data_IF_956709705571
#
_entry.id   IF_956709705571
#
_cell.length_a   1.000
_cell.length_b   1.000
_cell.length_c   1.000
_cell.angle_alpha   90.00
_cell.angle_beta   90.00
_cell.angle_gamma   90.00
#
_symmetry.space_group_name_H-M   'P 1'
#
loop_
_entity.id
_entity.type
_entity.pdbx_description
1 polymer ?
#
# COMPACT_ATOMS: atom_id res chain seq x y z
N UNK A 1 -29.75 -13.44 25.60
CA UNK A 1 -31.00 -12.41 25.01
C UNK A 1 -31.72 -12.69 26.01
N UNK A 2 -32.44 -11.00 26.34
CA UNK A 2 -33.49 -10.93 27.06
C UNK A 2 -34.66 -10.40 25.81
N UNK A 3 -35.71 -10.95 26.61
CA UNK A 3 -36.84 -10.62 25.69
C UNK A 3 -38.22 -10.66 27.14
N UNK A 4 -38.96 -9.87 26.20
CA UNK A 4 -40.34 -9.48 26.73
C UNK A 4 -41.37 -9.68 26.41
N UNK A 5 -42.23 -10.39 27.07
CA UNK A 5 -43.93 -10.83 26.16
C UNK A 5 -44.71 -10.54 27.13
N UNK A 6 -45.65 -10.12 26.15
CA UNK A 6 -47.22 -10.10 27.18
C UNK A 6 -47.99 -11.37 26.43
N UNK A 7 -48.94 -11.99 27.52
CA UNK A 7 -49.66 -13.31 27.02
C UNK A 7 -50.61 -13.01 27.12
N UNK A 8 -51.49 -13.65 26.71
CA UNK A 8 -53.17 -13.83 27.41
C UNK A 8 -53.83 -12.62 27.46
N UNK A 9 -53.02 -11.46 26.47
CA UNK A 9 -54.29 -9.95 26.48
C UNK A 9 -55.81 -10.16 25.78
N UNK A 10 -56.03 -11.77 25.01
CA UNK A 10 -57.22 -11.37 23.90
C UNK A 10 -57.83 -12.87 23.91
N UNK A 11 -57.40 -13.82 25.51
CA UNK A 11 -57.40 -15.21 25.61
C UNK A 11 -59.26 -15.22 25.46
N UNK A 12 -59.94 -16.06 25.75
CA UNK A 12 -62.18 -16.47 25.88
C UNK A 12 -62.68 -16.71 27.43
N UNK A 13 -63.65 -16.34 27.21
CA UNK A 13 -64.07 -16.89 28.25
C UNK A 13 -64.51 -16.05 29.72
N UNK A 14 -63.55 -16.26 30.61
CA UNK A 14 -63.45 -15.65 31.91
C UNK A 14 -62.00 -15.29 32.28
N UNK A 15 -60.87 -15.50 30.50
CA UNK A 15 -59.41 -14.40 30.70
C UNK A 15 -59.40 -13.68 29.53
N UNK A 16 -60.09 -13.40 29.46
CA UNK A 16 -60.58 -11.77 28.44
C UNK A 16 -59.32 -10.32 29.68
N UNK A 17 -58.98 -9.54 28.13
CA UNK A 17 -58.92 -8.25 29.29
C UNK A 17 -57.38 -8.50 29.85
N UNK A 18 -56.87 -6.86 30.38
CA UNK A 18 -56.02 -6.84 30.78
C UNK A 18 -55.29 -7.32 32.19
N UNK A 19 -56.69 -7.54 32.76
CA UNK A 19 -56.37 -8.16 33.96
C UNK A 19 -56.18 -9.60 34.08
N UNK A 20 -56.23 -10.39 32.89
CA UNK A 20 -55.77 -11.39 32.64
C UNK A 20 -54.61 -11.80 31.82
N UNK A 21 -54.05 -10.18 31.27
CA UNK A 21 -52.38 -10.57 31.27
C UNK A 21 -51.45 -11.14 31.73
N UNK A 22 -50.87 -11.26 31.10
CA UNK A 22 -49.22 -12.26 31.65
C UNK A 22 -48.23 -11.88 31.37
N UNK A 23 -47.36 -10.86 32.03
CA UNK A 23 -46.29 -10.29 31.47
C UNK A 23 -44.95 -11.44 32.00
N UNK A 24 -44.40 -11.42 30.89
CA UNK A 24 -43.18 -12.68 31.05
C UNK A 24 -41.64 -12.26 30.68
N UNK A 25 -40.60 -12.33 31.71
CA UNK A 25 -39.56 -11.85 31.00
C UNK A 25 -38.79 -13.30 30.73
N UNK A 26 -37.72 -13.34 29.74
CA UNK A 26 -36.97 -14.62 29.40
C UNK A 26 -35.56 -14.31 29.23
N UNK A 27 -34.64 -15.42 29.56
CA UNK A 27 -33.11 -15.08 29.42
C UNK A 27 -33.05 -15.59 28.53
N UNK A 28 -32.50 -16.29 27.61
CA UNK A 28 -31.70 -16.91 26.86
C UNK A 28 -29.54 -16.72 27.09
N UNK A 29 -29.34 -17.89 27.86
CA UNK A 29 -27.62 -17.95 27.49
C UNK A 29 -27.26 -19.19 27.07
N UNK A 30 -26.70 -19.30 26.11
CA UNK A 30 -25.52 -20.37 25.63
C UNK A 30 -24.66 -20.80 26.65
N UNK A 31 -24.79 -21.71 26.86
CA UNK A 31 -23.61 -22.42 27.51
C UNK A 31 -23.21 -23.37 27.08
N UNK A 32 -21.83 -23.18 27.04
CA UNK A 32 -20.57 -23.89 25.67
C UNK A 32 -20.13 -25.30 26.75
N UNK A 33 -20.33 -26.36 26.15
CA UNK A 33 -19.20 -27.18 26.82
C UNK A 33 -18.19 -27.59 26.04
N UNK A 34 -17.15 -28.47 26.60
CA UNK A 34 -16.15 -28.78 26.55
C UNK A 34 -15.00 -28.25 25.45
N UNK A 35 -14.87 -26.70 26.58
CA UNK A 35 -13.58 -25.35 26.21
C UNK A 35 -13.93 -25.22 24.63
N UNK A 36 -15.56 -25.01 24.09
CA UNK A 36 -15.90 -24.21 23.00
C UNK A 36 -15.33 -23.03 23.19
N UNK A 37 -15.78 -22.13 24.00
CA UNK A 37 -15.61 -20.84 24.56
C UNK A 37 -14.29 -20.54 24.29
N UNK A 38 -13.13 -21.12 25.05
CA UNK A 38 -12.35 -21.13 25.17
C UNK A 38 -10.82 -20.90 23.96
N UNK A 39 -11.96 -21.93 23.09
CA UNK A 39 -11.04 -22.13 21.82
C UNK A 39 -10.98 -20.47 20.50
N UNK A 40 -12.98 -20.80 20.85
CA UNK A 40 -13.27 -19.32 20.09
C UNK A 40 -12.34 -18.06 20.43
N UNK A 41 -11.98 -18.09 21.68
CA UNK A 41 -11.76 -16.79 22.18
C UNK A 41 -10.12 -16.94 21.90
N UNK A 42 -9.46 -17.75 21.98
CA UNK A 42 -8.09 -17.86 21.32
C UNK A 42 -8.10 -17.78 19.61
N UNK A 43 -9.19 -18.52 19.16
CA UNK A 43 -8.89 -18.17 17.71
C UNK A 43 -8.78 -16.88 17.57
N UNK A 44 -9.84 -16.18 18.22
CA UNK A 44 -9.60 -14.60 17.72
C UNK A 44 -8.74 -13.55 18.49
N UNK A 45 -8.13 -14.22 19.49
CA UNK A 45 -6.67 -13.53 20.11
C UNK A 45 -5.86 -13.74 18.67
N UNK A 46 -5.74 -15.15 18.23
CA UNK A 46 -4.55 -15.59 16.63
C UNK A 46 -5.07 -15.05 15.87
N UNK A 47 -6.23 -14.38 15.22
CA UNK A 47 -6.53 -13.80 14.29
C UNK A 47 -6.30 -12.23 14.06
N UNK A 48 -6.63 -11.68 15.41
CA UNK A 48 -6.07 -10.34 15.69
C UNK A 48 -4.72 -10.62 15.39
N UNK A 49 -3.86 -10.60 16.20
CA UNK A 49 -2.32 -11.25 16.21
C UNK A 49 -1.98 -11.22 14.74
N UNK A 50 -2.42 -12.26 13.99
CA UNK A 50 -1.99 -12.51 12.63
C UNK A 50 -2.16 -10.94 11.76
N UNK A 51 -3.62 -10.34 11.93
CA UNK A 51 -4.04 -9.07 11.26
C UNK A 51 -2.52 -8.04 11.53
N UNK A 52 -2.22 -7.80 13.33
CA UNK A 52 -1.36 -6.69 13.78
C UNK A 52 -0.07 -7.19 12.79
N UNK A 53 0.41 -8.08 12.51
CA UNK A 53 1.45 -8.50 11.66
C UNK A 53 1.50 -8.53 10.49
N UNK A 54 -0.04 -8.66 9.82
CA UNK A 54 0.19 -8.11 8.36
C UNK A 54 0.46 -6.72 7.92
N UNK A 55 -0.24 -6.05 9.27
CA UNK A 55 0.08 -4.52 9.14
C UNK A 55 1.79 -4.17 8.96
N UNK A 56 2.46 -4.94 9.56
CA UNK A 56 4.01 -4.88 9.66
C UNK A 56 4.70 -5.30 8.60
N UNK A 57 3.83 -6.56 8.09
CA UNK A 57 4.55 -6.87 6.54
C UNK A 57 4.23 -5.83 5.52
N UNK A 58 2.75 -5.56 5.64
CA UNK A 58 2.64 -4.37 4.27
C UNK A 58 3.38 -2.82 4.80
N UNK A 59 3.96 -2.33 5.85
CA UNK A 59 4.55 -1.64 5.76
C UNK A 59 6.36 -1.41 5.69
N UNK A 60 6.78 -3.00 5.93
CA UNK A 60 8.13 -3.41 5.21
C UNK A 60 8.32 -3.46 3.67
N UNK A 61 7.00 -3.95 3.45
CA UNK A 61 7.21 -4.25 1.26
C UNK A 61 6.88 -2.82 0.92
N UNK A 62 6.12 -1.95 1.33
CA UNK A 62 6.53 -0.32 1.33
C UNK A 62 7.45 0.39 0.99
N UNK A 63 7.78 0.14 2.73
CA UNK A 63 9.37 0.74 2.54
C UNK A 63 10.20 0.43 1.48
N UNK A 64 10.82 -1.48 1.28
CA UNK A 64 11.42 -1.98 0.52
C UNK A 64 11.09 -1.32 -1.04
N UNK A 65 9.74 -1.43 -1.32
CA UNK A 65 9.34 -0.94 -2.61
C UNK A 65 9.83 0.43 -3.00
N UNK A 66 9.58 1.47 -2.21
CA UNK A 66 10.03 2.57 -1.85
C UNK A 66 11.27 2.84 -1.82
N UNK A 67 12.37 2.30 -1.40
CA UNK A 67 14.22 2.21 -1.35
C UNK A 67 14.31 2.29 -2.27
N UNK A 68 14.18 0.94 -3.17
CA UNK A 68 14.37 0.36 -4.42
C UNK A 68 14.26 1.33 -5.46
N UNK A 69 12.74 2.16 -5.60
CA UNK A 69 12.69 3.32 -6.78
C UNK A 69 13.47 4.35 -6.47
N UNK A 70 13.24 4.92 -5.09
CA UNK A 70 14.32 6.07 -5.18
C UNK A 70 16.21 5.87 -5.34
N UNK A 71 16.39 4.78 -4.84
CA UNK A 71 17.88 3.88 -5.51
C UNK A 71 17.85 4.54 -6.70
N UNK A 72 17.03 3.68 -7.65
CA UNK A 72 16.50 3.75 -9.00
C UNK A 72 16.42 4.92 -9.36
N UNK A 73 15.63 5.90 -8.95
CA UNK A 73 15.74 7.46 -9.24
C UNK A 73 16.94 8.30 -9.38
N UNK A 74 17.61 8.00 -8.21
CA UNK A 74 19.22 8.36 -7.81
C UNK A 74 19.75 8.73 -8.85
N UNK A 75 20.16 6.71 -8.96
CA UNK A 75 20.77 6.28 -10.29
C UNK A 75 20.63 6.68 -11.35
N UNK A 76 19.45 7.16 -11.73
CA UNK A 76 19.21 7.57 -13.39
C UNK A 76 19.38 9.09 -13.40
N UNK A 77 19.05 10.15 -12.57
CA UNK A 77 19.61 11.26 -12.21
C UNK A 77 20.69 11.59 -12.14
N UNK A 78 21.59 10.91 -11.86
CA UNK A 78 23.28 10.92 -11.84
C UNK A 78 23.51 10.87 -13.42
N UNK A 79 23.62 9.76 -13.61
CA UNK A 79 23.49 9.20 -15.59
C UNK A 79 22.95 10.10 -16.08
N UNK A 80 21.68 10.70 -15.67
CA UNK A 80 21.53 12.28 -16.83
C UNK A 80 22.39 12.97 -16.44
N UNK A 81 23.01 13.28 -15.50
CA UNK A 81 24.28 13.88 -15.21
C UNK A 81 24.99 14.39 -15.98
N UNK A 82 25.80 13.06 -16.15
CA UNK A 82 26.53 12.57 -16.50
C UNK A 82 26.91 12.35 -17.93
N UNK A 83 25.57 12.34 -19.05
CA UNK A 83 25.66 12.30 -20.12
C UNK A 83 25.32 13.87 -20.41
N UNK A 84 24.57 14.47 -19.66
CA UNK A 84 24.71 15.99 -19.99
C UNK A 84 26.06 16.82 -20.28
N UNK A 85 26.94 16.15 -19.00
CA UNK A 85 28.19 16.62 -19.07
C UNK A 85 29.19 16.69 -20.03
N UNK A 86 28.63 15.12 -20.30
CA UNK A 86 30.13 14.42 -21.56
C UNK A 86 29.25 15.28 -22.87
N UNK A 87 27.75 15.62 -23.59
CA UNK A 87 27.48 16.20 -24.64
C UNK A 87 28.17 17.26 -24.19
N UNK A 88 28.24 18.46 -23.16
CA UNK A 88 28.82 19.26 -23.14
C UNK A 88 30.26 19.79 -23.62
N UNK A 89 30.94 18.83 -23.45
CA UNK A 89 32.58 18.63 -23.40
C UNK A 89 32.39 18.00 -24.58
N UNK A 90 31.51 17.30 -25.36
CA UNK A 90 31.54 16.89 -26.53
C UNK A 90 31.23 18.36 -27.70
N UNK A 91 30.16 18.94 -27.36
CA UNK A 91 30.17 20.32 -28.34
C UNK A 91 30.83 21.04 -28.08
N UNK A 92 32.09 21.26 -26.90
CA UNK A 92 33.12 22.30 -26.69
C UNK A 92 34.29 22.13 -27.69
N UNK A 93 34.75 20.51 -27.54
CA UNK A 93 35.52 20.35 -28.33
C UNK A 93 34.86 20.06 -30.49
N UNK A 94 33.95 20.17 -30.63
CA UNK A 94 33.36 20.29 -31.64
C UNK A 94 33.20 21.90 -31.84
N UNK A 95 33.47 22.80 -31.38
CA UNK A 95 33.61 24.17 -31.47
C UNK A 95 35.14 24.43 -31.49
N UNK A 96 35.97 23.85 -30.64
CA UNK A 96 37.41 24.13 -30.82
C UNK A 96 38.42 23.29 -32.36
N UNK A 97 37.68 22.47 -32.69
CA UNK A 97 38.42 21.51 -33.94
C UNK A 97 37.62 22.21 -34.91
N UNK A 98 36.42 22.68 -34.82
CA UNK A 98 35.47 23.87 -36.16
C UNK A 98 36.82 24.63 -36.25
N UNK A 99 36.34 25.41 -35.40
CA UNK A 99 37.84 26.54 -35.28
C UNK A 99 39.17 26.75 -35.76
N UNK A 100 39.64 25.44 -35.33
CA UNK A 100 41.37 25.11 -36.15
C UNK A 100 41.23 24.21 -37.41
N UNK A 101 40.16 24.16 -37.68
CA UNK A 101 39.71 23.44 -39.19
C UNK A 101 39.66 24.89 -40.27
N UNK A 102 39.08 25.85 -39.76
CA UNK A 102 38.65 26.82 -40.44
C UNK A 102 39.98 28.16 -40.27
N UNK A 103 40.98 28.03 -39.27
CA UNK A 103 42.05 28.37 -39.59
C UNK A 103 43.28 27.82 -40.57
N UNK A 104 42.94 26.38 -40.90
CA UNK A 104 43.57 25.56 -41.73
C UNK A 104 44.91 24.48 -40.73
N UNK A 105 44.24 24.47 -39.63
CA UNK A 105 45.47 24.01 -38.44
C UNK A 105 45.21 22.74 -38.43
N UNK A 106 44.22 21.53 -39.00
CA UNK A 106 44.00 20.41 -38.80
C UNK A 106 42.77 20.18 -39.68
N UNK A 107 42.95 18.74 -40.13
CA UNK A 107 42.32 18.41 -41.24
C UNK A 107 40.79 18.03 -40.73
N UNK A 108 39.48 18.18 -41.86
CA UNK A 108 38.43 18.17 -42.03
C UNK A 108 37.86 16.69 -41.35
N UNK A 109 38.83 15.74 -41.57
CA UNK A 109 38.66 14.40 -40.75
C UNK A 109 38.08 14.80 -39.75
N UNK A 110 38.79 15.50 -38.85
CA UNK A 110 39.29 15.91 -37.23
C UNK A 110 37.58 15.98 -36.93
N UNK A 111 37.07 17.08 -38.16
CA UNK A 111 35.87 17.99 -37.83
C UNK A 111 34.52 16.78 -37.53
N UNK A 112 34.47 16.03 -38.07
CA UNK A 112 33.62 14.92 -38.89
C UNK A 112 33.39 13.97 -37.44
N UNK A 113 34.48 13.36 -37.17
CA UNK A 113 34.90 12.86 -36.00
C UNK A 113 34.83 13.81 -34.41
N UNK A 114 34.72 14.33 -34.28
CA UNK A 114 33.76 15.20 -33.40
C UNK A 114 31.85 15.24 -33.75
N UNK A 115 31.92 15.90 -34.63
CA UNK A 115 30.16 15.77 -35.14
C UNK A 115 29.75 14.51 -34.54
N UNK A 116 30.24 13.37 -34.92
CA UNK A 116 29.70 11.97 -34.64
C UNK A 116 29.88 12.04 -33.22
N UNK A 117 30.82 12.35 -32.02
CA UNK A 117 30.85 12.84 -30.83
C UNK A 117 29.48 13.17 -30.01
N UNK A 118 28.88 14.25 -30.74
CA UNK A 118 28.02 15.29 -30.03
C UNK A 118 26.49 14.40 -30.73
N UNK A 119 26.46 13.78 -31.24
CA UNK A 119 25.16 13.21 -32.03
C UNK A 119 24.37 11.79 -31.28
#
# INVERSE_FOLDING_TARGET
MLSYSVENVFGNRNWHGWNAAESRYEYAQLIETGGKRELRSKTTDYLFRAACLGVEVAKLQLLNRFTRAFIDLVAAQEQLRIVKEQNKIAKEVLYVVSAKVEAGKVSIIQKHKAEISVA
#
